data_IF_015931666513
#
_entry.id   IF_015931666513
#
_cell.length_a   1.000
_cell.length_b   1.000
_cell.length_c   1.000
_cell.angle_alpha   90.00
_cell.angle_beta   90.00
_cell.angle_gamma   90.00
#
_symmetry.space_group_name_H-M   'P 1'
#
loop_
_entity.id
_entity.type
_entity.pdbx_description
1 polymer ?
#
# COMPACT_ATOMS: atom_id res chain seq x y z
N UNK A 1 -72.55 13.04 81.42
CA UNK A 1 -72.51 11.67 80.89
C UNK A 1 -71.88 11.45 79.95
N UNK A 2 -70.30 11.08 80.34
CA UNK A 2 -69.69 10.38 80.66
C UNK A 2 -69.52 9.34 79.73
N UNK A 3 -68.54 8.81 79.20
CA UNK A 3 -67.81 7.46 78.54
C UNK A 3 -66.46 7.97 78.22
N UNK A 4 -65.59 8.21 78.87
CA UNK A 4 -64.29 7.29 78.96
C UNK A 4 -63.88 6.70 77.60
N UNK A 5 -62.14 6.19 77.15
CA UNK A 5 -61.31 6.05 76.41
C UNK A 5 -60.07 6.47 76.53
N UNK A 6 -59.42 5.87 77.11
CA UNK A 6 -58.31 5.89 77.83
C UNK A 6 -56.84 5.34 77.15
N UNK A 7 -55.95 5.68 77.35
CA UNK A 7 -54.73 4.73 77.49
C UNK A 7 -53.97 4.93 76.50
N UNK A 8 -52.90 4.55 76.54
CA UNK A 8 -51.53 5.28 75.77
C UNK A 8 -50.05 3.81 75.53
N UNK A 9 -49.36 4.32 74.00
CA UNK A 9 -48.12 3.68 73.75
C UNK A 9 -48.12 2.12 73.63
N UNK A 10 -46.83 1.17 72.85
CA UNK A 10 -45.82 2.10 71.70
C UNK A 10 -45.43 1.55 70.90
N UNK A 11 -44.51 1.61 69.98
CA UNK A 11 -43.74 0.77 68.86
C UNK A 11 -44.20 -0.42 68.30
N UNK A 12 -44.47 -0.54 66.86
CA UNK A 12 -44.13 -1.75 66.46
C UNK A 12 -42.91 -1.31 64.86
N UNK A 13 -42.01 -1.59 65.08
CA UNK A 13 -40.74 -1.75 63.88
C UNK A 13 -41.43 -3.14 63.26
N UNK A 14 -41.58 -2.37 61.72
CA UNK A 14 -42.02 -3.13 60.59
C UNK A 14 -40.21 -3.39 60.22
N UNK A 15 -39.86 -4.05 60.40
CA UNK A 15 -39.18 -5.16 59.43
C UNK A 15 -39.46 -4.43 57.81
N UNK A 16 -38.15 -4.98 57.33
CA UNK A 16 -37.51 -4.27 55.90
C UNK A 16 -38.57 -4.82 55.00
N UNK A 17 -38.55 -3.97 53.70
CA UNK A 17 -38.91 -4.30 52.68
C UNK A 17 -37.88 -3.04 52.04
N UNK A 18 -36.77 -3.62 51.74
CA UNK A 18 -35.80 -3.17 50.32
C UNK A 18 -36.16 -4.02 49.02
N UNK A 19 -37.65 -3.87 49.09
CA UNK A 19 -37.68 -4.03 47.50
C UNK A 19 -36.82 -3.56 46.76
N UNK A 20 -35.68 -3.88 46.56
CA UNK A 20 -34.87 -3.37 45.19
C UNK A 20 -35.67 -3.66 44.06
N UNK A 21 -36.27 -2.68 43.44
CA UNK A 21 -37.04 -2.89 42.30
C UNK A 21 -35.78 -3.56 41.25
N UNK A 22 -35.76 -4.42 40.50
CA UNK A 22 -34.97 -4.85 39.46
C UNK A 22 -34.97 -3.87 38.82
N UNK A 23 -33.89 -3.46 38.39
CA UNK A 23 -33.22 -2.42 37.35
C UNK A 23 -33.67 -2.48 35.96
N UNK A 24 -34.88 -2.22 35.85
CA UNK A 24 -35.46 -2.87 34.41
C UNK A 24 -34.25 -2.53 33.76
N UNK A 25 -33.42 -3.86 33.27
CA UNK A 25 -32.33 -3.65 31.85
C UNK A 25 -33.16 -3.55 30.88
N UNK A 26 -32.94 -2.02 30.20
CA UNK A 26 -33.32 -1.28 29.04
C UNK A 26 -32.30 -2.53 28.10
N UNK A 27 -32.85 -3.26 27.58
CA UNK A 27 -32.13 -4.36 26.29
C UNK A 27 -32.31 -3.25 24.72
N UNK A 28 -31.61 -2.46 24.63
CA UNK A 28 -31.90 -1.69 23.76
C UNK A 28 -31.35 -2.43 22.44
N UNK A 29 -32.07 -2.54 21.37
CA UNK A 29 -32.02 -3.83 20.17
C UNK A 29 -30.54 -2.46 19.49
N UNK A 30 -29.38 -3.49 18.66
CA UNK A 30 -28.25 -2.29 18.46
C UNK A 30 -28.68 -2.53 17.04
N UNK A 31 -28.53 -1.83 16.06
CA UNK A 31 -28.74 -1.63 14.57
C UNK A 31 -27.55 -1.75 14.38
N UNK A 32 -27.46 -3.09 12.98
CA UNK A 32 -26.59 -3.79 12.25
C UNK A 32 -26.34 -2.30 10.50
N UNK A 33 -25.16 -2.21 10.80
CA UNK A 33 -24.89 -1.19 9.25
C UNK A 33 -24.04 -2.26 8.54
N UNK A 34 -24.35 -2.86 7.14
CA UNK A 34 -23.37 -3.35 6.36
C UNK A 34 -22.68 -2.32 5.66
N UNK A 35 -21.53 -2.32 5.84
CA UNK A 35 -20.59 -1.32 4.91
C UNK A 35 -19.39 -2.10 4.13
N UNK A 36 -19.48 -1.85 2.65
CA UNK A 36 -18.28 -2.29 2.04
C UNK A 36 -17.76 -0.75 1.32
N UNK A 37 -16.05 -0.16 1.14
CA UNK A 37 -15.89 0.55 0.72
C UNK A 37 -15.20 0.64 -0.69
N UNK A 38 -14.81 -0.81 -1.23
CA UNK A 38 -14.23 -1.00 -2.32
C UNK A 38 -15.00 -2.53 -3.14
N UNK A 39 -16.29 -2.65 -2.26
CA UNK A 39 -17.12 -3.80 -2.63
C UNK A 39 -16.21 -4.98 -2.80
N UNK A 40 -16.59 -5.95 -3.48
CA UNK A 40 -15.39 -6.53 -4.28
C UNK A 40 -13.97 -6.98 -4.68
N UNK A 41 -13.02 -7.36 -4.26
CA UNK A 41 -11.63 -7.16 -4.83
C UNK A 41 -11.15 -7.06 -6.52
N UNK A 42 -12.34 -8.65 -6.83
CA UNK A 42 -12.29 -8.61 -8.26
C UNK A 42 -13.09 -7.36 -9.20
N UNK A 43 -14.27 -7.16 -8.45
CA UNK A 43 -14.61 -5.68 -9.33
C UNK A 43 -13.77 -4.58 -9.23
N UNK A 44 -13.07 -4.07 -8.24
CA UNK A 44 -12.23 -2.85 -7.95
C UNK A 44 -10.95 -3.11 -9.11
N UNK A 45 -10.33 -3.98 -9.07
CA UNK A 45 -9.36 -4.51 -10.03
C UNK A 45 -9.76 -4.53 -11.61
N UNK A 46 -10.90 -5.13 -12.16
CA UNK A 46 -11.05 -4.49 -12.65
C UNK A 46 -11.91 -3.24 -13.78
N UNK A 47 -12.20 -2.44 -12.88
CA UNK A 47 -12.59 -1.30 -13.23
C UNK A 47 -11.02 -0.41 -12.98
N UNK A 48 -10.28 -0.18 -12.00
CA UNK A 48 -8.93 0.45 -11.72
C UNK A 48 -7.90 -0.17 -13.44
N UNK A 49 -8.13 -1.42 -13.75
CA UNK A 49 -7.57 -1.92 -15.06
C UNK A 49 -8.11 -1.11 -16.11
N UNK A 50 -9.47 -1.19 -16.01
CA UNK A 50 -10.15 0.33 -16.81
C UNK A 50 -9.89 1.43 -17.24
N UNK A 51 -10.03 2.14 -16.43
CA UNK A 51 -9.36 3.14 -15.61
C UNK A 51 -8.46 3.89 -15.52
N UNK A 52 -7.18 2.85 -15.70
CA UNK A 52 -5.68 3.01 -15.56
C UNK A 52 -4.72 2.50 -17.17
N UNK A 53 -5.87 1.90 -18.29
CA UNK A 53 -5.66 1.51 -19.54
C UNK A 53 -4.20 0.13 -19.22
N UNK A 54 -4.51 -0.26 -18.05
CA UNK A 54 -2.91 -1.20 -17.82
C UNK A 54 -1.77 -0.17 -17.84
N UNK A 55 -2.02 1.67 -17.28
CA UNK A 55 -0.60 1.57 -17.37
C UNK A 55 -0.82 2.16 -15.32
N UNK A 56 -0.74 1.20 -14.50
CA UNK A 56 -0.90 1.00 -13.42
C UNK A 56 0.25 2.29 -12.78
N UNK A 57 -0.53 3.04 -11.41
CA UNK A 57 0.25 4.04 -10.49
C UNK A 57 1.20 3.09 -10.00
N UNK A 58 2.78 3.28 -9.32
CA UNK A 58 4.07 2.63 -8.84
C UNK A 58 3.44 1.78 -7.99
N UNK A 59 2.65 2.09 -6.52
CA UNK A 59 2.69 1.83 -5.54
C UNK A 59 1.87 -0.10 -6.02
N UNK A 60 0.88 0.33 -7.28
CA UNK A 60 -0.15 -0.88 -7.26
C UNK A 60 0.75 -1.80 -8.58
N UNK A 61 1.67 -1.28 -9.41
CA UNK A 61 2.15 -1.87 -10.48
C UNK A 61 2.69 -3.63 -9.96
N UNK A 62 2.38 -3.82 -10.96
CA UNK A 62 3.23 -5.57 -11.15
C UNK A 62 4.48 -5.34 -11.52
N UNK A 63 4.86 -4.26 -12.34
CA UNK A 63 6.48 -4.30 -12.98
C UNK A 63 6.60 -2.96 -13.05
N UNK A 64 6.88 -2.55 -11.28
CA UNK A 64 7.83 -1.52 -10.86
C UNK A 64 8.90 -1.11 -11.62
N UNK A 65 9.89 -1.92 -12.22
CA UNK A 65 10.94 -1.21 -12.33
C UNK A 65 11.76 -2.49 -13.34
N UNK A 66 11.92 -2.08 -14.73
CA UNK A 66 13.10 -2.75 -15.61
C UNK A 66 14.55 -2.71 -15.14
N UNK A 67 15.60 -3.41 -14.98
CA UNK A 67 16.73 -3.52 -15.07
C UNK A 67 17.52 -3.57 -16.43
N UNK A 68 17.94 -2.92 -17.36
CA UNK A 68 18.97 -3.10 -19.05
C UNK A 68 20.24 -3.29 -19.01
N UNK A 69 20.60 -3.87 -18.91
CA UNK A 69 21.92 -4.09 -19.16
C UNK A 69 22.73 -2.95 -20.48
N UNK A 70 23.70 -2.43 -20.91
CA UNK A 70 23.89 -2.33 -22.33
C UNK A 70 24.48 -3.34 -23.03
N UNK A 71 25.00 -3.90 -22.34
CA UNK A 71 26.06 -5.33 -22.70
C UNK A 71 25.83 -6.39 -21.62
N UNK A 72 26.12 -7.77 -22.28
CA UNK A 72 26.36 -8.81 -21.62
C UNK A 72 26.49 -8.76 -20.41
N UNK A 73 28.06 -8.10 -20.51
CA UNK A 73 29.59 -7.91 -19.72
C UNK A 73 29.28 -7.21 -18.10
N UNK A 74 28.15 -6.84 -18.67
CA UNK A 74 26.86 -5.46 -17.34
C UNK A 74 26.17 -6.59 -16.84
N UNK A 75 25.29 -7.87 -17.05
CA UNK A 75 24.53 -8.93 -16.58
C UNK A 75 24.43 -9.15 -15.47
N UNK A 76 25.74 -9.33 -14.75
CA UNK A 76 26.26 -9.64 -13.55
C UNK A 76 25.30 -8.08 -12.49
N UNK A 77 26.15 -7.25 -13.08
CA UNK A 77 25.63 -6.02 -11.92
C UNK A 77 24.49 -5.52 -12.30
N UNK A 78 23.70 -6.00 -13.25
CA UNK A 78 22.12 -5.52 -13.34
C UNK A 78 21.22 -6.68 -12.76
N UNK A 79 22.09 -7.80 -12.56
CA UNK A 79 21.05 -8.71 -11.97
C UNK A 79 21.36 -8.67 -9.92
N UNK A 80 22.78 -8.04 -9.82
CA UNK A 80 22.55 -7.27 -8.18
C UNK A 80 22.06 -6.32 -8.48
N UNK A 81 22.02 -5.26 -9.04
CA UNK A 81 21.02 -4.05 -8.74
C UNK A 81 19.36 -4.35 -8.38
N UNK A 82 19.06 -6.04 -9.16
CA UNK A 82 17.29 -6.43 -9.22
C UNK A 82 17.15 -6.83 -7.93
N UNK A 83 18.13 -7.44 -7.64
CA UNK A 83 18.24 -8.36 -6.43
C UNK A 83 18.00 -7.04 -5.12
N UNK A 84 19.27 -6.25 -5.16
CA UNK A 84 19.26 -5.10 -4.09
C UNK A 84 17.78 -4.46 -3.79
N UNK A 85 16.65 -3.72 -5.03
CA UNK A 85 15.50 -3.57 -5.55
C UNK A 85 14.54 -4.69 -4.52
N UNK A 86 14.65 -5.97 -5.32
CA UNK A 86 13.69 -6.77 -4.94
C UNK A 86 13.57 -7.27 -3.59
N UNK A 87 15.10 -7.35 -2.75
CA UNK A 87 15.29 -7.08 -1.28
C UNK A 87 14.40 -6.29 -0.38
N UNK A 88 14.42 -5.04 -1.10
CA UNK A 88 13.70 -4.00 -0.52
C UNK A 88 12.51 -3.67 -0.70
N UNK A 89 11.96 -4.82 -1.44
CA UNK A 89 9.93 -5.00 -1.82
C UNK A 89 9.39 -4.68 -3.08
N UNK A 90 10.54 -4.58 -3.95
CA UNK A 90 10.07 -4.04 -4.99
C UNK A 90 10.01 -4.98 -6.08
N UNK A 91 9.11 -4.87 -6.97
CA UNK A 91 8.70 -5.87 -8.44
C UNK A 91 9.70 -5.38 -9.44
N UNK A 92 11.10 -5.79 -9.31
CA UNK A 92 11.90 -5.50 -10.36
C UNK A 92 12.51 -6.60 -11.39
N UNK A 93 12.28 -6.90 -12.38
CA UNK A 93 12.67 -7.60 -13.59
C UNK A 93 14.51 -7.39 -14.16
N UNK A 94 15.03 -7.93 -14.90
CA UNK A 94 16.58 -7.82 -15.58
C UNK A 94 15.97 -8.29 -17.06
N UNK A 95 16.54 -7.24 -17.85
CA UNK A 95 16.70 -7.83 -19.59
C UNK A 95 17.70 -8.18 -19.30
N UNK A 96 18.37 -9.58 -19.46
CA UNK A 96 19.61 -9.34 -20.65
C UNK A 96 20.08 -10.15 -21.86
N UNK A 97 18.77 -10.50 -22.14
CA UNK A 97 18.52 -10.73 -23.89
C UNK A 97 19.62 -10.02 -24.78
N UNK A 98 20.75 -10.87 -25.70
CA UNK A 98 22.00 -10.37 -26.21
C UNK A 98 21.37 -10.08 -27.55
N UNK A 99 20.15 -10.85 -27.85
CA UNK A 99 19.73 -10.65 -29.36
C UNK A 99 18.84 -8.97 -29.26
N UNK A 100 18.87 -8.50 -28.21
CA UNK A 100 18.12 -7.12 -28.91
C UNK A 100 19.07 -5.76 -28.59
N UNK A 101 18.62 -4.91 -29.07
CA UNK A 101 19.51 -3.76 -28.98
C UNK A 101 18.68 -3.10 -27.76
N UNK A 102 19.76 -2.21 -27.02
CA UNK A 102 19.21 -1.76 -25.91
C UNK A 102 18.05 -0.47 -26.19
N UNK A 103 17.71 -0.20 -26.96
CA UNK A 103 16.85 1.03 -27.09
C UNK A 103 15.62 0.28 -27.74
N UNK A 104 16.00 -1.15 -28.29
CA UNK A 104 14.25 -2.55 -28.03
C UNK A 104 14.00 -2.69 -26.99
N UNK A 105 15.06 -2.69 -26.24
CA UNK A 105 14.84 -3.56 -24.50
C UNK A 105 14.36 -2.62 -23.62
N UNK A 106 14.30 -1.51 -23.72
CA UNK A 106 13.81 0.16 -23.82
C UNK A 106 12.14 0.45 -23.61
N UNK A 107 12.52 0.08 -25.28
CA UNK A 107 10.88 0.24 -26.04
C UNK A 107 9.81 -0.76 -25.45
N UNK A 108 10.59 -2.04 -25.04
CA UNK A 108 9.98 -3.08 -24.32
C UNK A 108 9.51 -2.87 -23.01
N UNK A 109 10.51 -2.27 -22.79
CA UNK A 109 10.07 -2.14 -21.21
C UNK A 109 8.86 -0.96 -20.74
N UNK A 110 8.92 0.12 -21.88
CA UNK A 110 7.90 0.98 -21.59
C UNK A 110 6.36 0.52 -22.65
N UNK A 111 6.21 -0.43 -23.58
CA UNK A 111 5.20 -0.62 -23.91
C UNK A 111 4.94 -1.62 -23.18
N UNK A 112 5.48 -2.68 -22.12
CA UNK A 112 5.02 -3.34 -20.87
C UNK A 112 4.61 -2.48 -19.96
N UNK A 113 4.77 -1.43 -19.81
CA UNK A 113 4.21 -0.69 -18.77
C UNK A 113 5.09 -0.94 -17.28
N UNK A 114 6.07 -1.23 -17.46
CA UNK A 114 6.92 -0.55 -16.21
C UNK A 114 7.71 0.80 -16.21
N UNK A 115 7.20 0.86 -14.65
CA UNK A 115 6.81 2.60 -14.74
C UNK A 115 8.41 3.29 -14.67
N UNK A 116 9.71 2.78 -14.17
CA UNK A 116 10.93 2.80 -14.21
C UNK A 116 11.50 1.87 -15.06
N UNK A 117 12.53 2.35 -15.61
CA UNK A 117 13.54 1.43 -16.39
C UNK A 117 14.91 1.76 -15.93
N UNK A 118 15.77 1.21 -15.58
CA UNK A 118 17.09 1.28 -15.15
C UNK A 118 18.12 0.87 -16.00
N UNK A 119 18.88 1.97 -16.35
CA UNK A 119 20.05 1.19 -17.26
C UNK A 119 21.27 1.22 -16.70
N UNK A 120 22.12 0.26 -16.95
CA UNK A 120 23.55 0.34 -16.56
C UNK A 120 24.56 -0.41 -17.83
N UNK A 121 25.43 0.18 -17.59
CA UNK A 121 26.60 -0.21 -18.46
C UNK A 121 28.10 0.16 -17.43
N UNK A 122 29.15 0.21 -18.14
CA UNK A 122 30.40 0.24 -17.82
C UNK A 122 30.33 1.47 -16.32
N UNK A 123 29.98 2.87 -16.95
CA UNK A 123 30.26 4.14 -15.83
C UNK A 123 29.45 3.73 -14.60
N UNK A 124 27.65 3.01 -14.34
CA UNK A 124 27.34 2.55 -13.48
C UNK A 124 27.85 1.40 -13.03
N UNK A 125 28.05 0.40 -13.27
CA UNK A 125 28.62 -0.71 -12.78
C UNK A 125 30.08 -0.32 -12.28
N UNK A 126 31.14 0.44 -12.36
CA UNK A 126 31.78 1.37 -11.72
C UNK A 126 31.81 2.35 -10.76
N UNK A 127 30.50 2.92 -10.55
CA UNK A 127 30.18 3.75 -9.80
C UNK A 127 29.02 3.37 -8.66
N UNK A 128 28.48 2.07 -8.84
CA UNK A 128 27.60 1.75 -7.88
C UNK A 128 26.32 2.35 -8.22
N UNK A 129 26.08 2.98 -9.39
CA UNK A 129 25.00 3.53 -9.59
C UNK A 129 24.12 3.30 -10.98
N UNK A 130 22.42 3.56 -11.28
CA UNK A 130 21.92 3.16 -12.38
C UNK A 130 21.31 4.83 -13.10
N UNK A 131 21.49 4.63 -14.29
CA UNK A 131 20.95 5.45 -15.21
C UNK A 131 19.10 5.70 -15.35
N UNK A 132 18.31 6.06 -14.80
CA UNK A 132 17.06 5.96 -14.02
C UNK A 132 16.56 7.33 -15.72
N UNK A 133 15.37 6.04 -16.18
CA UNK A 133 14.06 6.31 -16.63
C UNK A 133 12.97 5.89 -16.51
N UNK A 134 11.81 6.80 -17.30
CA UNK A 134 10.61 6.32 -16.92
C UNK A 134 9.87 5.63 -17.98
N UNK A 135 8.91 5.28 -17.57
CA UNK A 135 7.58 4.76 -19.19
C UNK A 135 7.39 5.44 -19.85
N UNK A 136 7.49 7.21 -19.57
CA UNK A 136 7.06 8.18 -21.04
C UNK A 136 8.30 8.22 -21.46
N UNK A 137 9.36 7.88 -21.27
CA UNK A 137 10.78 8.31 -22.10
C UNK A 137 11.41 9.33 -21.34
N UNK A 138 11.15 9.80 -20.16
CA UNK A 138 11.40 11.18 -19.45
C UNK A 138 12.75 10.54 -19.15
N UNK A 139 14.23 10.76 -18.70
CA UNK A 139 15.68 10.43 -18.11
C UNK A 139 15.58 11.42 -17.08
N UNK A 140 16.32 10.65 -16.61
CA UNK A 140 16.13 11.31 -14.95
C UNK A 140 17.38 11.51 -14.14
N UNK A 141 18.56 10.95 -15.10
CA UNK A 141 19.95 10.94 -15.21
C UNK A 141 20.22 9.85 -14.70
N UNK A 142 21.43 9.62 -13.76
CA UNK A 142 22.50 8.38 -13.02
C UNK A 142 22.20 8.77 -11.37
N UNK A 143 22.31 7.91 -10.76
CA UNK A 143 21.86 7.96 -9.26
C UNK A 143 22.09 6.51 -8.54
N UNK A 144 22.82 6.71 -7.71
CA UNK A 144 23.23 5.73 -6.52
C UNK A 144 21.87 4.59 -6.45
N UNK A 145 22.58 3.93 -6.35
CA UNK A 145 21.35 1.95 -6.29
C UNK A 145 20.63 2.52 -5.05
N UNK A 146 21.22 3.09 -3.86
CA UNK A 146 20.69 3.11 -2.58
C UNK A 146 19.73 4.29 -2.71
N UNK A 147 20.09 5.61 -3.50
CA UNK A 147 19.09 6.60 -3.31
C UNK A 147 18.12 6.04 -4.20
N UNK A 148 17.78 5.39 -4.97
CA UNK A 148 16.68 5.21 -5.99
C UNK A 148 15.63 4.18 -4.73
N UNK A 149 16.61 3.34 -4.14
CA UNK A 149 15.58 2.49 -3.09
C UNK A 149 14.99 3.45 -2.37
N UNK A 150 15.26 4.33 -1.61
CA UNK A 150 15.30 5.03 -1.15
C UNK A 150 13.80 6.72 -1.58
N UNK A 151 13.87 6.98 -2.84
CA UNK A 151 12.73 7.22 -3.38
C UNK A 151 11.73 6.23 -3.91
N UNK A 152 12.38 5.08 -3.93
CA UNK A 152 11.31 4.06 -4.80
C UNK A 152 9.97 4.23 -3.34
N UNK A 153 11.16 4.17 -1.99
CA UNK A 153 9.98 3.59 -0.58
C UNK A 153 9.19 5.16 -1.05
N UNK A 154 9.59 6.19 -0.95
CA UNK A 154 8.85 7.50 -0.68
C UNK A 154 7.35 7.60 -1.48
N UNK A 155 7.88 6.91 -2.81
CA UNK A 155 6.74 7.04 -4.00
C UNK A 155 5.67 6.08 -3.58
N UNK A 156 6.28 4.61 -2.99
CA UNK A 156 5.32 3.55 -2.44
C UNK A 156 4.84 4.18 -1.27
N UNK A 157 5.06 4.78 -0.19
CA UNK A 157 4.66 5.47 0.88
C UNK A 157 3.55 6.39 0.14
N UNK A 158 3.61 7.07 -0.14
CA UNK A 158 3.21 8.66 -0.69
C UNK A 158 1.47 8.03 -1.72
N UNK A 159 1.58 6.77 -2.00
CA UNK A 159 0.44 6.44 -3.43
C UNK A 159 0.32 7.52 -3.91
N UNK A 160 1.11 8.00 -4.52
CA UNK A 160 0.89 9.30 -5.24
C UNK A 160 0.51 8.49 -6.86
N UNK A 161 -0.51 9.15 -7.59
CA UNK A 161 -0.53 9.14 -8.63
C UNK A 161 -0.08 8.81 -10.05
N UNK A 162 0.83 9.79 -10.01
CA UNK A 162 1.95 10.20 -10.84
C UNK A 162 3.73 10.16 -10.71
N UNK A 163 4.21 9.15 -9.68
CA UNK A 163 5.23 8.67 -9.40
C UNK A 163 6.17 9.50 -10.49
N UNK A 164 6.19 8.75 -12.12
CA UNK A 164 7.03 9.32 -12.32
C UNK A 164 7.48 10.84 -13.25
N UNK A 165 6.59 11.60 -12.48
CA UNK A 165 6.30 12.95 -12.47
C UNK A 165 7.38 13.67 -11.24
N UNK A 166 6.94 12.97 -10.23
CA UNK A 166 7.10 13.56 -8.74
C UNK A 166 8.80 12.64 -8.60
N UNK A 167 9.26 11.74 -9.60
CA UNK A 167 10.53 11.32 -8.75
C UNK A 167 11.10 11.89 -9.21
#
# INVERSE_FOLDING_TARGET
LSSEGDSSKPANESTGDATSQPSETNVRRPVIIHRAILGSVERIMAILTESYGGKWPFWLSPRQALVVPVASIYDEYATQVRDKLHEAGFMVSVDTDPGRTLNKKIRTGQLSQYNFILVVGEKEATSGTVNVRTRDNKVHGEHPVEHVIERFRALATSKTREAELEY
#
